data_IF_321291638092
#
_entry.id   IF_321291638092
#
_cell.length_a   1.000
_cell.length_b   1.000
_cell.length_c   1.000
_cell.angle_alpha   90.00
_cell.angle_beta   90.00
_cell.angle_gamma   90.00
#
_symmetry.space_group_name_H-M   'P 1'
#
loop_
_entity.id
_entity.type
_entity.pdbx_description
1 polymer ?
#
# COMPACT_ATOMS: atom_id res chain seq x y z
N UNK A 1 -1.14 -3.85 13.61
CA UNK A 1 -0.19 -3.60 13.00
C UNK A 1 -0.19 -2.46 12.09
N UNK A 2 -1.93 -2.20 11.81
CA UNK A 2 -2.21 -0.43 11.38
C UNK A 2 -2.75 0.23 12.15
N UNK A 3 -2.42 -0.12 14.37
CA UNK A 3 -2.76 0.47 15.44
C UNK A 3 -1.44 0.97 15.61
N UNK A 4 0.12 0.66 14.90
CA UNK A 4 1.38 0.97 15.13
C UNK A 4 2.10 1.66 14.63
N UNK A 5 2.11 1.31 12.90
CA UNK A 5 2.06 1.90 11.96
C UNK A 5 0.72 2.45 10.53
N UNK A 6 0.74 3.71 11.03
CA UNK A 6 -0.50 4.08 9.32
C UNK A 6 -0.02 4.22 8.55
N UNK A 7 0.91 4.51 8.66
CA UNK A 7 1.52 4.55 7.28
C UNK A 7 2.43 3.63 6.26
N UNK A 8 2.32 2.19 6.81
CA UNK A 8 2.88 0.85 6.44
C UNK A 8 2.57 0.70 4.99
N UNK A 9 3.41 0.45 4.37
CA UNK A 9 2.97 0.23 2.73
C UNK A 9 2.06 -1.48 2.43
N UNK A 10 2.31 -1.75 3.70
CA UNK A 10 1.96 -3.79 3.52
C UNK A 10 0.35 -3.19 4.32
N UNK A 11 -0.06 -1.98 5.46
CA UNK A 11 -0.89 -2.39 5.61
C UNK A 11 -1.89 -1.07 4.31
N UNK A 12 -1.51 -0.63 4.35
CA UNK A 12 -2.27 0.11 2.84
C UNK A 12 -2.40 -0.62 1.68
N UNK A 13 -1.41 -1.38 1.79
CA UNK A 13 -1.45 -2.34 0.09
C UNK A 13 -3.47 -3.48 0.75
N UNK A 14 -3.43 -3.72 2.06
CA UNK A 14 -4.29 -4.86 2.89
C UNK A 14 -5.14 -4.32 2.85
N UNK A 15 -4.84 -2.84 3.26
CA UNK A 15 -6.84 -1.59 3.34
C UNK A 15 -6.91 -1.49 1.95
N UNK A 16 -6.34 -1.20 0.80
CA UNK A 16 -7.10 -1.47 -0.47
C UNK A 16 -7.87 -2.68 -1.09
N UNK A 17 -7.22 -3.45 -0.46
CA UNK A 17 -7.55 -4.96 -0.87
C UNK A 17 -8.80 -5.63 -0.14
N UNK A 18 -8.83 -5.06 1.19
CA UNK A 18 -10.17 -4.91 1.75
C UNK A 18 -11.57 -3.72 1.38
N UNK A 19 -10.43 -2.60 0.94
CA UNK A 19 -11.92 -2.17 -0.23
C UNK A 19 -12.47 -2.46 -0.88
N UNK A 20 -11.19 -2.70 -1.88
CA UNK A 20 -11.53 -3.74 -2.89
C UNK A 20 -12.62 -4.76 -2.71
N UNK A 21 -12.24 -5.52 -1.90
CA UNK A 21 -13.60 -6.59 -0.87
C UNK A 21 -14.66 -6.28 -0.49
N UNK A 22 -15.09 -4.96 0.03
CA UNK A 22 -16.18 -4.41 0.16
C UNK A 22 -16.75 -3.37 -0.93
N UNK A 23 -16.23 -3.71 -2.18
CA UNK A 23 -16.13 -2.86 -3.35
C UNK A 23 -16.86 -1.22 -3.00
N UNK A 24 -15.73 -0.47 -1.96
CA UNK A 24 -15.71 0.67 -1.92
C UNK A 24 -14.34 1.30 -2.38
N UNK A 25 -14.97 1.60 -4.02
CA UNK A 25 -14.37 2.14 -5.05
C UNK A 25 -13.30 3.52 -4.61
N UNK A 26 -14.12 4.22 -3.86
CA UNK A 26 -13.88 5.74 -3.50
C UNK A 26 -12.96 5.62 -1.67
N UNK A 27 -12.65 4.46 -1.29
CA UNK A 27 -11.80 4.11 -0.53
C UNK A 27 -10.72 3.88 -0.73
N UNK A 28 -10.75 2.74 -1.79
CA UNK A 28 -9.62 2.15 -2.55
C UNK A 28 -8.69 3.09 -2.97
N UNK A 29 -9.19 4.45 -3.67
CA UNK A 29 -8.37 5.39 -4.50
C UNK A 29 -7.75 6.26 -3.69
N UNK A 30 -8.58 6.53 -2.34
CA UNK A 30 -7.91 7.23 -1.55
C UNK A 30 -6.88 6.70 -0.70
N UNK A 31 -6.55 5.00 -0.49
CA UNK A 31 -5.67 4.31 -0.14
C UNK A 31 -4.29 4.13 -1.35
N UNK A 32 -4.86 3.80 -2.29
CA UNK A 32 -4.22 3.56 -3.46
C UNK A 32 -3.09 5.34 -3.79
N UNK A 33 -3.73 6.19 -3.52
CA UNK A 33 -3.52 7.59 -3.47
C UNK A 33 -2.06 8.06 -2.59
N UNK A 34 -2.78 7.25 -1.19
CA UNK A 34 -1.66 7.43 -0.17
C UNK A 34 -0.59 6.34 0.20
N UNK A 35 -0.61 5.22 -0.89
CA UNK A 35 0.39 4.06 -1.11
C UNK A 35 1.20 5.15 -1.85
N UNK A 36 0.93 5.66 -2.98
CA UNK A 36 1.79 6.08 -3.68
C UNK A 36 2.59 7.58 -3.24
N UNK A 37 2.12 8.23 -2.49
CA UNK A 37 2.17 9.43 -1.86
C UNK A 37 3.60 8.93 -0.72
N UNK A 38 3.06 7.54 -0.08
CA UNK A 38 3.80 7.46 1.20
C UNK A 38 5.39 6.40 0.35
N UNK A 39 5.08 5.49 -0.59
CA UNK A 39 6.46 5.08 -1.36
C UNK A 39 7.98 5.12 -1.23
N UNK A 40 8.13 6.41 -1.30
CA UNK A 40 8.99 7.47 -1.60
C UNK A 40 9.37 7.19 -0.02
N UNK A 41 8.69 7.87 0.64
CA UNK A 41 9.02 8.06 2.57
C UNK A 41 9.62 6.46 3.31
N UNK A 42 8.70 5.51 2.58
CA UNK A 42 9.27 4.10 3.06
C UNK A 42 9.71 3.19 2.29
N UNK A 43 10.47 3.42 1.48
CA UNK A 43 10.85 2.68 0.98
C UNK A 43 12.80 3.52 0.84
N UNK A 44 12.55 4.55 2.12
CA UNK A 44 13.80 5.79 1.95
C UNK A 44 13.89 4.39 3.77
N UNK A 45 12.81 3.85 4.43
CA UNK A 45 13.51 4.00 5.69
C UNK A 45 14.11 1.92 5.54
N UNK A 46 14.16 1.52 4.54
CA UNK A 46 14.82 0.42 4.13
C UNK A 46 14.47 -0.39 5.16
N UNK A 47 13.43 -0.76 5.52
CA UNK A 47 12.62 -1.94 6.74
C UNK A 47 13.20 -3.08 6.01
N UNK A 48 13.70 -4.09 6.89
CA UNK A 48 13.77 -5.30 6.26
C UNK A 48 13.02 -6.50 5.76
N UNK A 49 11.59 -6.35 6.54
CA UNK A 49 10.09 -6.14 6.16
C UNK A 49 9.62 -6.29 4.28
N UNK A 50 10.43 -4.87 4.24
CA UNK A 50 10.13 -4.14 3.15
C UNK A 50 11.23 -4.87 1.96
N UNK A 51 12.23 -5.64 2.06
CA UNK A 51 12.90 -6.17 1.47
C UNK A 51 12.45 -7.28 1.11
N UNK A 52 11.94 -8.02 2.46
CA UNK A 52 11.36 -9.05 2.41
C UNK A 52 10.18 -9.16 1.39
N UNK A 53 9.64 -8.78 1.55
CA UNK A 53 7.88 -8.21 0.94
C UNK A 53 8.08 -7.62 -0.84
N UNK A 54 9.08 -7.33 -1.40
CA UNK A 54 9.43 -6.41 -1.89
C UNK A 54 8.85 -6.63 -3.62
N UNK A 55 8.53 -7.55 -3.38
CA UNK A 55 8.00 -8.17 -5.02
C UNK A 55 6.26 -8.40 -4.69
N UNK A 56 6.22 -8.50 -3.26
CA UNK A 56 4.16 -8.46 -2.98
C UNK A 56 4.08 -6.62 -3.11
N UNK A 57 4.96 -5.65 -2.83
CA UNK A 57 5.10 -4.09 -2.23
C UNK A 57 5.00 -3.81 -4.17
N UNK A 58 5.80 -3.98 -4.92
CA UNK A 58 6.09 -3.76 -6.09
C UNK A 58 4.91 -4.27 -6.96
N UNK A 59 4.31 -5.41 -6.87
CA UNK A 59 3.23 -5.94 -7.43
C UNK A 59 1.69 -5.22 -7.09
N UNK A 60 1.39 -4.46 -5.81
CA UNK A 60 0.57 -4.15 -5.29
C UNK A 60 0.86 -2.62 -5.92
N UNK A 61 1.58 -1.89 -5.88
CA UNK A 61 1.88 -0.24 -6.37
C UNK A 61 2.10 -0.21 -7.79
N UNK A 62 2.20 -1.58 -8.66
CA UNK A 62 2.12 -1.59 -9.91
C UNK A 62 0.68 -1.68 -10.16
N UNK A 63 -0.29 -2.74 -9.51
CA UNK A 63 -1.35 -2.86 -10.08
C UNK A 63 -2.50 -1.29 -9.67
N UNK A 64 -2.07 -0.69 -8.81
CA UNK A 64 -2.41 0.38 -7.88
C UNK A 64 -1.99 1.64 -9.60
N UNK A 65 -1.25 1.72 -9.67
CA UNK A 65 -0.76 2.76 -11.09
C UNK A 65 -1.76 1.95 -12.20
N UNK A 66 -1.46 1.34 -12.78
CA UNK A 66 -2.03 0.08 -13.83
C UNK A 66 -3.78 0.50 -13.63
N UNK A 67 -4.26 0.75 -12.11
CA UNK A 67 -6.21 1.02 -11.90
C UNK A 67 -6.32 2.48 -12.17
N UNK A 68 -5.33 3.65 -11.43
CA UNK A 68 -5.19 5.02 -11.92
C UNK A 68 -6.32 5.28 -13.54
#
# INVERSE_FOLDING_TARGET
ILRQAPDHLLGLILAAAVATARRNDPQRAALERRLLAAESAQRARQLEEYVRHRADIDAAIAAARNRQ
#
